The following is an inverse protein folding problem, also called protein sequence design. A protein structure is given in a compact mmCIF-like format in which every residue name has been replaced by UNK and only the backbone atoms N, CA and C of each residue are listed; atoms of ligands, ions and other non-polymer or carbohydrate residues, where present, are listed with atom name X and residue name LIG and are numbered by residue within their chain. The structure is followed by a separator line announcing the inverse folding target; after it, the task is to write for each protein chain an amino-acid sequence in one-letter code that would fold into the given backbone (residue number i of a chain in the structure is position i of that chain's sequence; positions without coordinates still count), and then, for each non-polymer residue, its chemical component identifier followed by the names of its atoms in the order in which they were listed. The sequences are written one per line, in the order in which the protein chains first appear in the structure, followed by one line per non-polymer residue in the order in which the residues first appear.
data_IF_246099813855
#
_entry.id   IF_246099813855
#
_cell.length_a   1.000
_cell.length_b   1.000
_cell.length_c   1.000
_cell.angle_alpha   90.00
_cell.angle_beta   90.00
_cell.angle_gamma   90.00
#
_symmetry.space_group_name_H-M   'P 1'
#
loop_
_entity.id
_entity.type
_entity.pdbx_description
1 polymer ?
#
# COMPACT_ATOMS: atom_id res chain seq x y z
N UNK A 1 10.64 21.36 -9.98
CA UNK A 1 10.76 20.00 -10.17
C UNK A 1 11.97 19.41 -10.26
N UNK A 2 12.88 20.31 -10.89
CA UNK A 2 14.44 19.48 -10.33
C UNK A 2 15.49 19.50 -9.81
N UNK A 3 15.13 20.16 -8.88
CA UNK A 3 15.37 20.28 -7.10
C UNK A 3 14.84 19.16 -6.39
N UNK A 4 13.36 18.92 -6.75
CA UNK A 4 12.68 17.61 -5.33
C UNK A 4 13.49 17.01 -6.13
N UNK A 5 13.34 16.43 -7.47
CA UNK A 5 14.21 15.10 -7.97
C UNK A 5 15.56 14.72 -7.67
N UNK A 6 16.02 16.13 -7.63
CA UNK A 6 17.77 15.44 -6.99
C UNK A 6 16.97 14.77 -5.37
N UNK A 7 16.55 15.47 -4.50
CA UNK A 7 16.29 15.54 -3.54
C UNK A 7 15.84 13.87 -2.73
N UNK A 8 15.32 13.39 -3.64
CA UNK A 8 14.31 12.14 -3.83
C UNK A 8 15.62 11.09 -4.14
N UNK A 9 16.30 10.81 -5.50
CA UNK A 9 17.14 10.32 -5.72
C UNK A 9 18.49 10.33 -4.85
N UNK A 10 18.44 10.64 -3.72
CA UNK A 10 19.50 10.90 -2.40
C UNK A 10 19.99 9.83 -2.30
N UNK A 11 21.21 9.16 -2.41
CA UNK A 11 21.83 7.74 -2.63
C UNK A 11 21.58 7.62 -0.97
N UNK A 12 22.04 8.67 0.11
CA UNK A 12 22.20 8.95 1.53
C UNK A 12 20.64 8.00 1.95
N UNK A 13 19.95 8.56 1.49
CA UNK A 13 17.97 7.74 2.41
C UNK A 13 18.08 6.66 1.90
N UNK A 14 18.35 5.97 0.44
CA UNK A 14 18.27 4.57 0.56
C UNK A 14 19.50 3.80 1.20
N UNK A 15 20.61 4.10 1.52
CA UNK A 15 21.23 3.71 2.42
C UNK A 15 20.77 3.40 3.84
N UNK A 16 20.16 4.52 4.34
CA UNK A 16 19.50 4.95 5.41
C UNK A 16 18.55 3.43 5.80
N UNK A 17 17.78 2.99 5.01
CA UNK A 17 16.94 1.88 4.67
C UNK A 17 17.28 0.58 4.61
N UNK A 18 18.28 1.11 3.43
CA UNK A 18 19.12 -0.55 3.66
C UNK A 18 19.74 -1.16 5.16
N UNK A 19 20.63 -0.19 5.95
CA UNK A 19 21.38 -0.08 7.45
C UNK A 19 20.02 -0.24 8.32
N UNK A 20 18.97 0.21 7.98
CA UNK A 20 17.33 -0.50 8.83
C UNK A 20 17.41 -1.70 8.84
N UNK A 21 17.05 -2.24 7.83
CA UNK A 21 16.53 -3.94 7.22
C UNK A 21 17.85 -4.19 7.92
N UNK A 22 19.39 -4.16 7.56
CA UNK A 22 20.26 -4.75 7.97
C UNK A 22 19.80 -5.17 9.16
N UNK A 23 20.01 -3.95 10.38
CA UNK A 23 19.75 -3.71 11.88
C UNK A 23 18.74 -4.88 12.30
N UNK A 24 17.69 -4.88 11.52
CA UNK A 24 16.49 -5.53 11.85
C UNK A 24 16.91 -6.97 11.72
N UNK A 25 17.08 -7.22 10.80
CA UNK A 25 17.88 -9.14 10.28
C UNK A 25 18.98 -9.13 10.83
N UNK A 26 19.76 -8.68 11.89
CA UNK A 26 20.93 -8.84 12.32
C UNK A 26 20.77 -9.45 13.91
N UNK A 27 19.41 -8.41 14.41
CA UNK A 27 19.00 -8.72 15.69
C UNK A 27 18.60 -10.63 16.11
N UNK A 28 18.03 -11.27 14.86
CA UNK A 28 17.85 -12.61 14.33
C UNK A 28 16.70 -12.97 15.11
N UNK A 29 15.74 -12.24 15.58
CA UNK A 29 14.41 -12.05 15.66
C UNK A 29 13.18 -12.18 14.69
N UNK A 30 13.25 -12.03 13.72
CA UNK A 30 12.97 -11.65 12.71
C UNK A 30 12.44 -12.77 11.57
N UNK A 31 10.95 -13.13 11.35
CA UNK A 31 10.89 -14.02 11.03
C UNK A 31 9.87 -14.35 9.66
N UNK A 32 9.48 -12.87 9.52
CA UNK A 32 8.85 -12.15 8.58
C UNK A 32 8.98 -10.58 8.05
N UNK A 33 9.76 -10.45 6.75
CA UNK A 33 9.81 -9.13 6.26
C UNK A 33 8.87 -8.78 5.32
N UNK A 34 8.26 -7.78 5.52
CA UNK A 34 6.87 -7.42 4.28
C UNK A 34 7.59 -5.63 4.06
N UNK A 35 7.94 -6.06 2.79
CA UNK A 35 8.73 -4.84 2.06
C UNK A 35 6.96 -4.19 1.45
N UNK A 36 6.66 -3.04 2.07
CA UNK A 36 5.28 -2.05 1.14
C UNK A 36 5.55 -0.79 0.26
N UNK A 37 5.31 -0.41 -0.79
CA UNK A 37 5.87 0.97 -1.69
C UNK A 37 4.17 1.46 -1.59
N UNK A 38 3.87 2.37 -0.89
CA UNK A 38 2.55 3.71 -1.21
C UNK A 38 2.96 4.86 -1.52
N UNK A 39 2.26 5.38 -2.13
CA UNK A 39 2.30 6.87 -2.77
C UNK A 39 2.22 7.96 -3.84
N UNK A 40 1.88 8.83 -3.70
CA UNK A 40 1.62 9.06 -5.36
C UNK A 40 1.40 8.21 -6.53
N UNK A 41 2.63 7.81 -7.16
CA UNK A 41 3.18 6.96 -7.99
C UNK A 41 4.16 6.28 -8.12
N UNK A 42 4.24 5.02 -7.27
CA UNK A 42 5.10 4.50 -6.63
C UNK A 42 6.30 3.97 -8.27
N UNK A 43 5.58 3.69 -8.82
CA UNK A 43 6.29 3.12 -9.93
C UNK A 43 6.86 3.81 -10.90
N UNK A 44 6.86 5.22 -10.81
CA UNK A 44 7.94 6.32 -11.18
C UNK A 44 9.15 6.26 -10.82
N UNK A 45 9.14 5.52 -10.02
CA UNK A 45 10.59 5.15 -9.04
C UNK A 45 11.09 3.69 -8.73
N UNK A 46 10.42 2.96 -10.03
CA UNK A 46 10.76 1.31 -10.16
C UNK A 46 12.15 1.38 -10.20
N UNK A 47 12.68 1.47 -11.05
CA UNK A 47 13.76 1.64 -11.59
C UNK A 47 15.35 1.71 -10.80
N UNK A 48 14.84 2.80 -10.33
CA UNK A 48 15.73 4.13 -9.26
C UNK A 48 15.57 3.69 -7.91
N UNK A 49 14.92 2.70 -7.44
CA UNK A 49 14.25 3.04 -6.01
C UNK A 49 13.74 1.62 -5.79
N UNK A 50 12.74 1.20 -6.14
CA UNK A 50 11.87 0.03 -6.07
C UNK A 50 12.70 -1.46 -5.98
N UNK A 51 13.33 -1.45 -7.26
CA UNK A 51 13.53 -2.43 -7.77
C UNK A 51 14.86 -2.47 -7.00
N UNK A 52 15.94 -1.83 -6.95
CA UNK A 52 17.87 -2.14 -6.42
C UNK A 52 17.11 -2.48 -4.61
N UNK A 53 16.09 -1.35 -3.90
CA UNK A 53 15.88 -2.25 -2.89
C UNK A 53 15.86 -2.95 -2.56
N UNK A 54 14.39 -3.49 -3.37
CA UNK A 54 13.67 -4.91 -3.08
C UNK A 54 14.83 -6.19 -3.02
N UNK A 55 15.50 -6.16 -4.37
CA UNK A 55 16.79 -7.11 -4.33
C UNK A 55 17.24 -7.32 -3.01
N UNK A 56 17.79 -6.02 -2.77
CA UNK A 56 18.81 -5.78 -1.33
C UNK A 56 18.31 -6.68 -0.38
N UNK A 57 17.15 -6.30 -0.26
CA UNK A 57 16.22 -6.72 0.83
C UNK A 57 15.98 -7.77 0.91
N UNK A 58 15.72 -8.73 -0.49
CA UNK A 58 15.17 -9.82 -0.57
C UNK A 58 16.21 -10.93 -0.35
N UNK A 59 17.60 -10.56 -1.06
CA UNK A 59 18.67 -10.79 -0.85
C UNK A 59 19.43 -11.23 1.12
N UNK A 60 19.14 -9.89 1.90
CA UNK A 60 19.23 -10.05 3.20
C UNK A 60 18.00 -11.50 3.93
N UNK A 61 17.01 -10.97 3.47
CA UNK A 61 16.37 -12.24 3.75
C UNK A 61 16.56 -13.25 3.50
N UNK A 62 17.34 -14.11 2.67
CA UNK A 62 17.35 -14.99 2.34
C UNK A 62 18.75 -15.41 3.06
N UNK A 63 19.30 -14.64 3.30
CA UNK A 63 20.59 -14.82 4.01
C UNK A 63 20.81 -15.17 5.58
N UNK A 64 19.58 -14.37 6.29
CA UNK A 64 19.14 -14.29 7.30
C UNK A 64 17.70 -15.45 7.91
N UNK A 65 17.10 -16.45 6.55
CA UNK A 65 16.02 -17.32 6.54
C UNK A 65 14.96 -16.65 7.21
N UNK A 66 14.63 -15.63 6.90
CA UNK A 66 13.50 -14.33 6.74
C UNK A 66 12.38 -14.60 5.87
N UNK A 67 11.15 -14.83 5.93
CA UNK A 67 10.39 -14.68 4.94
C UNK A 67 10.04 -13.67 4.43
N UNK A 68 10.26 -13.46 3.09
CA UNK A 68 10.32 -11.92 2.54
C UNK A 68 8.84 -12.02 2.11
N UNK A 69 8.06 -10.87 1.51
CA UNK A 69 6.89 -10.61 1.39
C UNK A 69 6.96 -8.74 0.57
N UNK A 70 6.86 -8.93 -0.48
CA UNK A 70 6.88 -7.36 -1.17
C UNK A 70 5.33 -7.06 -1.85
N UNK A 71 5.00 -5.84 -1.86
CA UNK A 71 3.50 -5.37 -2.12
C UNK A 71 3.84 -3.45 -2.70
N UNK A 72 3.02 -3.21 -3.07
CA UNK A 72 2.59 -2.21 -3.76
C UNK A 72 1.24 -1.61 -3.61
N UNK A 73 1.17 -0.11 -3.63
CA UNK A 73 -0.41 0.64 -3.95
C UNK A 73 0.26 1.53 -4.89
N UNK A 74 -0.64 1.19 -6.39
CA UNK A 74 -0.31 2.14 -7.08
C UNK A 74 -1.48 2.21 -8.24
N UNK A 75 -1.52 3.46 -9.13
CA UNK A 75 -2.51 3.60 -9.71
C UNK A 75 -2.56 2.67 -11.03
N UNK A 76 -1.54 1.50 -11.17
CA UNK A 76 -1.32 0.11 -12.77
C UNK A 76 -1.43 0.78 -13.57
N UNK A 77 -1.06 2.00 -13.73
CA UNK A 77 -0.89 2.91 -15.53
C UNK A 77 0.80 2.50 -15.73
N UNK A 78 1.63 2.36 -15.14
CA UNK A 78 2.57 1.99 -15.60
C UNK A 78 3.25 0.80 -14.93
N UNK A 79 2.59 -0.13 -14.98
CA UNK A 79 2.76 -1.53 -14.58
C UNK A 79 2.83 -2.09 -16.34
N UNK A 80 4.03 -1.98 -16.86
CA UNK A 80 4.40 -1.90 -18.32
C UNK A 80 4.86 -3.78 -18.18
N UNK A 81 5.43 -4.51 -19.33
CA UNK A 81 5.93 -5.59 -19.57
C UNK A 81 6.96 -5.81 -19.14
N UNK A 82 7.78 -4.61 -19.05
CA UNK A 82 9.74 -4.79 -18.50
C UNK A 82 9.26 -4.48 -17.09
N UNK A 83 8.15 -3.99 -16.52
CA UNK A 83 8.01 -3.72 -14.94
C UNK A 83 7.73 -5.17 -14.49
N UNK A 84 6.76 -6.09 -14.83
CA UNK A 84 6.18 -6.81 -14.58
C UNK A 84 7.36 -8.26 -14.34
N UNK A 85 7.85 -8.30 -15.48
CA UNK A 85 9.29 -9.54 -15.14
C UNK A 85 9.97 -9.26 -14.10
N UNK A 86 10.73 -7.99 -13.82
CA UNK A 86 11.20 -7.29 -12.72
C UNK A 86 10.09 -7.99 -11.10
N UNK A 87 9.24 -7.93 -11.14
CA UNK A 87 8.23 -7.97 -10.21
C UNK A 87 8.13 -9.25 -9.66
N UNK A 88 8.33 -9.87 -10.72
CA UNK A 88 8.67 -11.16 -10.30
C UNK A 88 10.00 -11.92 -9.41
N UNK A 89 11.05 -10.90 -9.79
CA UNK A 89 12.00 -11.05 -9.25
C UNK A 89 12.40 -10.99 -8.11
N UNK A 90 11.33 -9.93 -7.84
CA UNK A 90 11.96 -9.17 -6.16
C UNK A 90 10.28 -9.82 -5.43
N UNK A 91 9.66 -10.65 -6.14
CA UNK A 91 8.27 -11.12 -5.01
C UNK A 91 7.18 -10.52 -4.82
N UNK A 92 7.46 -9.09 -5.66
CA UNK A 92 6.26 -7.66 -6.22
C UNK A 92 4.94 -8.89 -6.49
N UNK A 93 4.05 -8.99 -5.58
CA UNK A 93 2.82 -10.27 -6.14
C UNK A 93 1.70 -9.39 -5.08
N UNK A 94 1.89 -8.63 -4.87
CA UNK A 94 0.62 -8.06 -3.92
C UNK A 94 0.52 -6.34 -4.43
N UNK A 95 -0.28 -6.76 -5.32
CA UNK A 95 -0.48 -4.83 -5.98
C UNK A 95 -2.09 -4.71 -5.65
N UNK A 96 -2.10 -2.93 -4.71
CA UNK A 96 -3.34 -2.72 -4.53
C UNK A 96 -3.26 -1.41 -5.86
N UNK A 97 -4.29 -1.97 -6.11
CA UNK A 97 -4.56 -0.70 -7.77
C UNK A 97 -6.24 0.25 -6.97
N UNK A 98 -6.29 1.41 -7.23
CA UNK A 98 -7.37 1.97 -6.68
C UNK A 98 -8.29 2.81 -8.23
N UNK A 99 -8.94 2.53 -8.18
CA UNK A 99 -10.21 3.29 -9.63
C UNK A 99 -10.81 3.64 -8.87
N UNK A 100 -11.16 5.02 -9.38
CA UNK A 100 -12.59 6.07 -8.53
C UNK A 100 -14.09 5.78 -9.56
N UNK A 101 -14.74 4.66 -9.19
CA UNK A 101 -16.03 4.17 -9.65
C UNK A 101 -15.44 3.44 -11.13
N UNK A 102 -16.75 3.57 -11.87
CA UNK A 102 -16.44 3.04 -13.20
C UNK A 102 -15.74 3.82 -13.98
N UNK A 103 -15.66 3.39 -15.27
CA UNK A 103 -14.77 3.63 -16.30
C UNK A 103 -14.60 4.77 -16.65
N UNK A 104 -16.25 5.54 -17.03
CA UNK A 104 -16.44 7.13 -17.30
C UNK A 104 -15.71 7.99 -15.56
N UNK A 105 -16.51 7.54 -14.68
CA UNK A 105 -16.06 8.27 -13.45
C UNK A 105 -14.70 8.44 -12.75
N UNK A 106 -14.00 7.17 -13.23
CA UNK A 106 -12.32 7.30 -13.30
C UNK A 106 -11.73 8.06 -14.01
N UNK A 107 -12.02 8.06 -15.46
CA UNK A 107 -11.43 8.82 -16.76
C UNK A 107 -11.53 10.15 -16.46
N UNK A 108 -12.76 11.11 -15.52
CA UNK A 108 -12.55 12.46 -15.38
C UNK A 108 -11.84 12.31 -14.24
N UNK A 109 -11.51 11.83 -13.62
CA UNK A 109 -10.95 11.69 -12.29
C UNK A 109 -9.05 11.93 -12.72
N UNK A 110 -9.08 10.61 -13.12
CA UNK A 110 -7.31 10.16 -13.38
C UNK A 110 -7.21 9.39 -14.68
N UNK A 111 -6.83 11.08 -15.58
CA UNK A 111 -6.65 10.75 -16.38
C UNK A 111 -4.84 11.12 -16.45
N UNK A 112 -4.17 10.66 -17.36
CA UNK A 112 -2.78 10.70 -17.53
C UNK A 112 -2.49 11.69 -18.54
N UNK A 113 -2.15 13.15 -18.54
CA UNK A 113 -2.04 14.14 -19.55
C UNK A 113 -3.42 14.21 -20.57
N UNK A 114 -4.32 14.30 -20.00
CA UNK A 114 -5.92 14.60 -21.18
C UNK A 114 -5.93 13.06 -21.41
N UNK A 115 -5.50 11.97 -21.24
CA UNK A 115 -5.88 10.58 -21.93
C UNK A 115 -6.30 9.71 -20.94
N UNK A 116 -7.70 8.83 -21.13
CA UNK A 116 -8.14 7.96 -20.08
C UNK A 116 -7.11 6.90 -20.28
N UNK A 117 -7.59 6.29 -18.69
CA UNK A 117 -6.36 5.50 -17.89
C UNK A 117 -7.29 4.29 -17.49
N UNK A 118 -8.38 4.08 -17.78
CA UNK A 118 -9.14 2.82 -16.79
C UNK A 118 -8.54 1.60 -17.34
N UNK A 119 -8.86 1.50 -19.34
CA UNK A 119 -8.68 0.06 -19.68
C UNK A 119 -7.17 -0.28 -19.35
N UNK A 120 -6.36 0.73 -19.64
CA UNK A 120 -5.01 0.38 -19.48
C UNK A 120 -4.71 -0.20 -18.18
N UNK A 121 -5.28 0.16 -17.10
CA UNK A 121 -4.72 -0.15 -15.87
C UNK A 121 -5.44 -1.39 -15.60
N UNK A 122 -6.92 -1.60 -16.10
CA UNK A 122 -7.17 -2.99 -16.22
C UNK A 122 -6.73 -3.97 -16.96
N UNK A 123 -5.46 -3.78 -18.43
CA UNK A 123 -4.76 -4.50 -18.78
C UNK A 123 -3.33 -4.98 -18.46
N UNK A 124 -2.97 -3.95 -18.05
CA UNK A 124 -2.18 -4.22 -17.21
C UNK A 124 -2.63 -5.34 -16.45
N UNK A 125 -3.07 -4.59 -15.40
CA UNK A 125 -3.60 -5.76 -13.94
C UNK A 125 -3.49 -7.09 -14.77
N UNK A 126 -4.15 -7.35 -15.57
CA UNK A 126 -4.43 -8.54 -16.10
C UNK A 126 -2.87 -9.39 -17.08
N UNK A 127 -2.47 -8.48 -17.28
CA UNK A 127 -1.39 -8.75 -18.15
C UNK A 127 -0.29 -9.46 -17.30
N UNK A 128 -0.46 -8.71 -15.45
CA UNK A 128 0.72 -9.52 -14.58
C UNK A 128 0.40 -10.76 -13.97
N UNK A 129 -1.06 -10.85 -13.42
CA UNK A 129 -1.77 -11.84 -13.74
C UNK A 129 -1.67 -13.24 -14.31
N UNK A 130 -1.74 -13.00 -15.87
CA UNK A 130 -0.79 -13.94 -17.04
C UNK A 130 0.59 -14.21 -16.79
N UNK A 131 1.23 -13.03 -16.34
CA UNK A 131 2.64 -13.37 -16.20
C UNK A 131 3.44 -14.20 -15.26
N UNK A 132 1.91 -13.69 -13.85
CA UNK A 132 2.63 -14.17 -12.48
C UNK A 132 1.78 -14.79 -11.98
N UNK A 133 1.98 -16.34 -11.73
CA UNK A 133 0.66 -17.42 -11.13
C UNK A 133 0.15 -16.59 -9.97
N UNK A 134 0.87 -16.31 -9.19
CA UNK A 134 0.89 -16.36 -7.98
C UNK A 134 0.71 -14.69 -7.25
N UNK A 135 0.61 -13.92 -8.54
CA UNK A 135 0.15 -12.62 -8.28
C UNK A 135 -1.17 -12.03 -7.73
N UNK A 136 -1.65 -11.22 -6.67
CA UNK A 136 -2.81 -11.13 -6.21
C UNK A 136 -3.03 -9.74 -6.64
N UNK A 137 -4.20 -9.45 -7.15
CA UNK A 137 -4.68 -7.67 -7.36
C UNK A 137 -5.79 -7.32 -6.33
N UNK A 138 -5.42 -6.35 -5.30
CA UNK A 138 -6.73 -5.87 -4.41
C UNK A 138 -7.09 -4.25 -5.36
N UNK A 139 -8.34 -4.87 -6.03
CA UNK A 139 -9.12 -3.48 -6.75
C UNK A 139 -9.75 -2.77 -5.67
N UNK A 140 -9.25 -1.74 -5.44
CA UNK A 140 -10.09 -0.64 -4.57
C UNK A 140 -10.80 0.58 -5.32
N UNK A 141 -12.14 0.10 -5.18
CA UNK A 141 -12.45 1.04 -5.82
C UNK A 141 -13.30 1.97 -4.93
N UNK A 142 -13.26 3.07 -5.06
CA UNK A 142 -14.03 4.69 -4.68
C UNK A 142 -14.78 5.11 -4.84
N UNK A 143 -15.88 4.56 -4.04
CA UNK A 143 -17.16 5.31 -4.34
C UNK A 143 -17.62 6.18 -3.56
N UNK A 144 -18.83 6.73 -4.39
CA UNK A 144 -19.72 8.00 -3.78
C UNK A 144 -21.51 7.56 -4.23
N UNK A 145 -22.38 8.93 -3.67
CA UNK A 145 -23.70 8.20 -4.07
C UNK A 145 -23.52 8.09 -5.61
N UNK A 146 -23.12 8.85 -6.14
CA UNK A 146 -23.29 8.48 -7.39
C UNK A 146 -22.94 7.78 -8.52
N UNK A 147 -21.60 7.19 -8.30
CA UNK A 147 -21.31 5.76 -9.11
C UNK A 147 -21.45 4.56 -7.98
N UNK A 148 -21.87 4.59 -6.99
CA UNK A 148 -22.17 3.18 -6.31
C UNK A 148 -23.52 2.43 -6.77
N UNK A 149 -24.12 3.08 -7.82
CA UNK A 149 -25.26 2.33 -8.30
C UNK A 149 -25.19 1.44 -9.77
N UNK A 150 -23.51 1.64 -10.31
CA UNK A 150 -23.52 1.10 -11.07
C UNK A 150 -23.05 -0.25 -11.12
N UNK A 151 -23.64 -1.43 -12.03
CA UNK A 151 -22.77 -2.61 -12.02
C UNK A 151 -21.60 -2.82 -12.05
N UNK A 152 -20.90 -3.00 -10.79
CA UNK A 152 -19.58 -3.32 -11.20
C UNK A 152 -19.02 -4.63 -11.39
N UNK A 153 -19.83 -5.59 -11.48
CA UNK A 153 -19.74 -6.91 -12.76
C UNK A 153 -19.57 -7.33 -14.06
N UNK A 154 -20.20 -5.60 -14.49
CA UNK A 154 -20.04 -5.28 -15.92
C UNK A 154 -19.01 -4.59 -16.41
N UNK A 155 -18.79 -3.51 -15.04
CA UNK A 155 -17.08 -2.51 -15.13
C UNK A 155 -16.07 -3.37 -15.11
N UNK A 156 -15.76 -4.49 -14.61
CA UNK A 156 -14.96 -5.81 -14.88
C UNK A 156 -15.21 -6.59 -15.52
N UNK A 157 -16.21 -6.73 -16.33
CA UNK A 157 -16.37 -8.37 -17.03
C UNK A 157 -14.66 -8.33 -18.48
N UNK A 158 -14.47 -7.15 -18.20
CA UNK A 158 -12.84 -7.55 -19.06
C UNK A 158 -11.74 -8.65 -18.43
N UNK A 159 -12.31 -8.94 -17.16
CA UNK A 159 -11.09 -9.47 -16.22
C UNK A 159 -11.48 -11.34 -16.47
N UNK A 160 -10.45 -12.17 -17.05
CA UNK A 160 -11.22 -13.43 -17.60
C UNK A 160 -11.35 -14.40 -16.37
N UNK A 161 -12.31 -15.01 -16.82
CA UNK A 161 -13.34 -16.19 -15.52
C UNK A 161 -12.28 -16.51 -14.59
N UNK A 162 -10.92 -17.11 -15.53
CA UNK A 162 -9.60 -18.23 -14.61
C UNK A 162 -9.04 -17.43 -13.77
N UNK A 163 -8.73 -15.94 -14.01
CA UNK A 163 -8.14 -15.05 -13.18
C UNK A 163 -8.76 -13.88 -12.05
N UNK A 164 -10.32 -14.06 -12.09
CA UNK A 164 -11.62 -13.36 -11.11
C UNK A 164 -11.10 -13.71 -9.71
N UNK A 165 -10.86 -14.93 -9.31
CA UNK A 165 -10.10 -15.36 -7.93
C UNK A 165 -9.01 -14.90 -7.72
N UNK A 166 -8.21 -13.67 -8.36
CA UNK A 166 -6.96 -13.58 -8.02
C UNK A 166 -6.95 -11.67 -8.00
N UNK A 167 -8.24 -11.42 -8.06
CA UNK A 167 -8.78 -9.98 -7.88
C UNK A 167 -9.70 -10.13 -6.56
N UNK A 168 -9.08 -9.24 -5.63
CA UNK A 168 -9.77 -9.29 -4.22
C UNK A 168 -10.45 -7.28 -4.88
N UNK A 169 -12.01 -7.41 -4.66
CA UNK A 169 -12.58 -6.13 -4.91
C UNK A 169 -12.85 -5.44 -3.42
N UNK A 170 -12.20 -4.42 -3.50
CA UNK A 170 -12.74 -3.75 -1.97
C UNK A 170 -13.46 -2.46 -2.88
N UNK A 171 -14.48 -2.15 -2.17
CA UNK A 171 -15.55 -0.82 -1.74
C UNK A 171 -14.32 0.25 -0.47
N UNK A 172 -14.27 1.07 -1.14
CA UNK A 172 -13.81 2.61 0.02
C UNK A 172 -14.61 3.44 -0.89
N UNK A 173 -15.65 3.79 0.45
CA UNK A 173 -16.53 4.92 0.64
C UNK A 173 -16.02 6.49 0.43
N UNK A 174 -15.52 7.39 -0.37
CA UNK A 174 -15.19 9.05 -0.15
C UNK A 174 -15.60 9.66 0.73
N UNK A 175 -14.85 9.73 1.37
CA UNK A 175 -15.15 10.47 2.88
C UNK A 175 -15.49 12.21 2.62
N UNK A 176 -14.93 12.61 1.72
CA UNK A 176 -14.92 13.98 1.66
C UNK A 176 -16.38 14.11 1.17
N UNK A 177 -17.26 13.32 0.63
CA UNK A 177 -18.40 13.49 0.35
C UNK A 177 -19.28 13.17 1.29
N UNK A 178 -19.33 13.17 2.36
CA UNK A 178 -19.64 12.65 3.39
C UNK A 178 -20.31 13.64 4.03
N UNK A 179 -21.87 14.19 3.04
CA UNK A 179 -22.68 14.94 3.70
C UNK A 179 -24.07 14.74 4.10
N UNK A 180 -25.12 13.53 4.02
CA UNK A 180 -26.12 13.38 4.34
C UNK A 180 -25.97 11.78 4.85
N UNK A 181 -26.66 11.41 6.08
CA UNK A 181 -27.06 10.20 6.78
C UNK A 181 -28.20 9.52 6.03
N UNK A 182 -29.27 10.26 5.09
CA UNK A 182 -30.63 10.01 4.69
C UNK A 182 -30.08 9.05 3.59
N UNK A 183 -28.72 8.82 2.74
CA UNK A 183 -28.83 8.05 1.51
C UNK A 183 -27.82 6.75 1.66
N UNK A 184 -27.36 6.15 3.58
CA UNK A 184 -27.04 5.10 3.48
C UNK A 184 -27.63 3.85 3.30
N UNK A 185 -28.96 3.87 3.70
CA UNK A 185 -29.76 2.55 3.46
C UNK A 185 -29.55 2.35 1.99
N UNK A 186 -29.86 3.24 0.68
CA UNK A 186 -29.29 2.95 -0.65
C UNK A 186 -28.40 2.95 -0.75
N UNK A 187 -26.96 3.02 -0.17
CA UNK A 187 -25.98 2.82 -0.61
C UNK A 187 -25.50 1.36 -0.22
N UNK A 188 -26.15 1.30 0.96
CA UNK A 188 -25.83 0.05 1.08
C UNK A 188 -26.55 -1.14 0.64
N UNK A 189 -27.98 -0.83 -0.06
CA UNK A 189 -28.24 -1.54 -1.01
C UNK A 189 -27.57 -2.24 -2.63
N UNK A 190 -27.04 -1.32 -3.06
CA UNK A 190 -26.30 -0.93 -3.99
C UNK A 190 -24.95 -1.97 -3.84
N UNK A 191 -24.48 -1.81 -2.70
CA UNK A 191 -23.18 -2.37 -2.18
C UNK A 191 -23.89 -3.87 -1.77
N UNK A 192 -24.18 -4.29 -1.52
CA UNK A 192 -24.84 -5.43 -1.09
C UNK A 192 -25.14 -6.47 -2.65
N UNK A 193 -26.00 -5.40 -3.45
CA UNK A 193 -26.05 -6.11 -4.99
C UNK A 193 -24.88 -6.15 -5.76
N UNK A 194 -23.72 -5.27 -5.23
CA UNK A 194 -22.93 -5.49 -6.07
C UNK A 194 -21.45 -6.66 -5.80
N UNK A 195 -21.89 -6.69 -4.10
CA UNK A 195 -21.14 -7.55 -3.39
C UNK A 195 -21.64 -9.02 -4.39
N UNK A 196 -23.00 -9.23 -4.04
CA UNK A 196 -23.61 -10.68 -4.60
C UNK A 196 -23.05 -10.97 -6.25
N UNK A 197 -23.13 -9.85 -7.12
CA UNK A 197 -23.00 -9.85 -8.35
C UNK A 197 -21.56 -10.37 -8.96
N UNK A 198 -20.50 -9.69 -8.21
CA UNK A 198 -19.21 -9.97 -8.21
C UNK A 198 -18.31 -11.15 -7.57
N UNK A 199 -19.55 -11.56 -6.19
CA UNK A 199 -19.00 -12.97 -6.29
C UNK A 199 -19.76 -14.03 -6.89
N UNK A 200 -20.86 -14.04 -7.51
CA UNK A 200 -21.32 -14.85 -8.14
C UNK A 200 -20.30 -15.19 -9.62
N UNK A 201 -19.95 -13.75 -9.68
CA UNK A 201 -19.08 -13.97 -11.32
C UNK A 201 -17.51 -14.23 -10.70
N UNK A 202 -17.55 -15.37 -9.65
CA UNK A 202 -16.40 -15.59 -9.39
C UNK A 202 -14.53 -14.85 -8.74
N UNK A 203 -15.49 -12.86 -8.35
CA UNK A 203 -13.97 -12.56 -7.57
C UNK A 203 -13.93 -12.84 -6.24
N UNK A 204 -12.97 -12.16 -5.54
CA UNK A 204 -12.90 -12.30 -4.03
C UNK A 204 -13.34 -10.66 -3.75
N UNK A 205 -13.76 -11.18 -2.24
CA UNK A 205 -14.13 -10.10 -1.77
C UNK A 205 -13.59 -9.47 -0.85
N UNK A 206 -12.47 -8.16 -0.52
CA UNK A 206 -11.84 -7.73 -0.04
C UNK A 206 -12.67 -7.00 1.12
N UNK A 207 -13.71 -7.92 2.29
CA UNK A 207 -14.34 -6.83 3.09
C UNK A 207 -13.68 -6.05 3.83
N UNK A 208 -13.83 -4.41 4.19
CA UNK A 208 -12.93 -3.96 5.23
C UNK A 208 -13.56 -4.61 6.47
N UNK A 209 -12.92 -5.23 7.21
CA UNK A 209 -12.60 -5.81 8.44
C UNK A 209 -12.94 -4.85 9.57
N UNK A 210 -12.78 -3.54 9.43
CA UNK A 210 -12.74 -2.00 10.59
C UNK A 210 -14.12 -2.10 11.00
N UNK A 211 -15.16 -2.87 11.19
CA UNK A 211 -16.42 -3.01 11.87
C UNK A 211 -15.71 -4.30 12.45
N UNK A 212 -15.18 -4.13 13.54
CA UNK A 212 -14.99 -5.43 14.22
C UNK A 212 -16.05 -5.12 15.67
N UNK A 213 -17.46 -5.79 15.45
CA UNK A 213 -17.99 -5.69 16.73
C UNK A 213 -17.59 -6.97 17.50
N UNK A 214 -16.63 -7.19 17.80
CA UNK A 214 -15.98 -8.17 18.84
C UNK A 214 -14.49 -7.04 19.32
N UNK A 215 -14.82 -6.58 20.45
CA UNK A 215 -13.51 -5.55 20.96
C UNK A 215 -12.16 -6.02 21.05
N UNK A 216 -11.25 -5.39 20.88
CA UNK A 216 -9.87 -5.93 20.75
C UNK A 216 -9.13 -5.73 20.19
N UNK A 217 -9.30 -5.38 18.70
CA UNK A 217 -8.19 -5.39 17.20
C UNK A 217 -7.86 -3.82 17.58
N UNK A 218 -6.75 -3.38 18.08
CA UNK A 218 -5.68 -2.09 17.78
C UNK A 218 -5.77 -1.96 16.52
N UNK A 219 -5.65 -1.13 15.91
CA UNK A 219 -5.31 0.00 14.44
C UNK A 219 -3.77 -0.93 14.27
N UNK A 220 -3.72 -0.63 13.50
CA UNK A 220 -2.04 -1.07 12.76
C UNK A 220 -1.58 -0.46 13.56
N UNK A 221 -1.76 1.62 13.59
CA UNK A 221 -1.14 2.59 14.00
C UNK A 221 -0.52 2.09 15.21
N UNK A 222 -1.36 1.62 16.48
CA UNK A 222 -1.39 1.27 17.78
C UNK A 222 -0.19 0.27 17.68
N UNK A 223 0.60 -0.43 16.76
CA UNK A 223 1.26 -1.44 17.25
C UNK A 223 2.87 -1.12 17.09
N UNK A 224 3.39 -1.29 18.60
CA UNK A 224 5.03 -0.60 18.53
C UNK A 224 5.60 -0.92 17.54
N UNK A 225 5.42 -2.30 16.55
CA UNK A 225 6.26 -2.36 15.41
C UNK A 225 6.02 -1.84 13.77
N UNK A 226 5.27 -1.02 13.92
CA UNK A 226 4.96 -0.39 12.38
C UNK A 226 5.51 0.67 12.95
N UNK A 227 5.94 0.94 11.61
CA UNK A 227 6.52 2.48 11.13
C UNK A 227 6.82 2.82 10.01
N UNK A 228 6.54 3.89 9.82
CA UNK A 228 6.26 4.35 8.24
C UNK A 228 6.98 5.84 7.87
N UNK A 229 8.13 5.57 7.29
CA UNK A 229 9.03 6.54 6.97
C UNK A 229 8.75 7.22 5.61
N UNK A 230 8.99 8.95 5.83
CA UNK A 230 8.49 9.58 5.27
C UNK A 230 9.77 9.66 4.21
N UNK A 231 9.58 10.48 2.78
CA UNK A 231 10.67 11.09 1.68
C UNK A 231 11.91 11.63 2.68
N UNK A 232 11.79 12.32 3.74
CA UNK A 232 12.59 13.66 4.63
C UNK A 232 13.31 12.90 5.58
N UNK A 233 12.61 11.66 5.92
CA UNK A 233 12.74 10.82 6.92
C UNK A 233 12.38 10.62 8.49
N UNK A 234 10.99 11.76 8.52
CA UNK A 234 10.10 11.47 9.46
C UNK A 234 9.51 10.05 9.65
N UNK A 235 9.39 9.71 10.55
CA UNK A 235 8.54 8.39 10.96
C UNK A 235 7.32 8.78 11.30
N UNK A 236 6.33 7.88 11.20
CA UNK A 236 4.83 8.45 10.75
C UNK A 236 4.08 6.73 12.09
N UNK A 237 3.02 6.99 12.06
CA UNK A 237 2.37 5.27 12.29
C UNK A 237 0.85 5.26 11.54
N UNK A 238 0.28 6.79 10.93
CA UNK A 238 -1.22 6.20 10.47
C UNK A 238 -0.25 6.40 8.88
N UNK A 239 -0.93 5.92 8.01
CA UNK A 239 -1.17 6.27 6.53
C UNK A 239 -2.56 6.98 6.21
N UNK A 240 -3.07 7.44 6.94
CA UNK A 240 -4.42 8.33 6.67
C UNK A 240 -4.17 9.61 7.82
N UNK A 241 -3.11 10.35 7.80
CA UNK A 241 -2.86 11.50 8.76
C UNK A 241 -1.73 12.73 7.80
N UNK A 242 -1.94 13.61 8.00
CA UNK A 242 -1.04 14.61 7.58
C UNK A 242 0.24 14.30 7.36
N UNK A 243 0.96 14.58 6.79
CA UNK A 243 2.96 14.17 6.85
C UNK A 243 3.22 15.45 7.37
N UNK A 244 2.88 15.98 8.74
CA UNK A 244 3.81 17.51 8.80
C UNK A 244 5.05 16.84 9.44
N UNK A 245 5.86 17.85 10.11
CA UNK A 245 6.53 17.94 11.20
C UNK A 245 6.17 17.82 12.75
N UNK A 246 5.21 18.14 12.66
CA UNK A 246 3.98 17.89 14.16
C UNK A 246 3.54 16.64 14.57
N UNK A 247 3.13 16.29 13.28
CA UNK A 247 2.93 14.67 13.04
C UNK A 247 3.47 13.53 13.09
N UNK A 248 5.13 14.07 12.67
CA UNK A 248 5.93 13.10 13.18
C UNK A 248 6.16 12.44 14.76
N UNK A 249 6.15 11.03 14.52
CA UNK A 249 7.04 10.19 15.71
C UNK A 249 7.44 10.27 16.11
N UNK A 250 9.01 10.61 15.16
CA UNK A 250 10.23 10.61 14.68
C UNK A 250 11.07 10.40 13.75
N UNK A 251 12.22 10.44 13.66
CA UNK A 251 12.50 9.91 12.39
C UNK A 251 13.63 8.70 11.76
N UNK A 252 14.31 8.46 11.06
CA UNK A 252 15.37 7.83 10.56
C UNK A 252 16.43 7.79 10.45
N UNK A 253 17.85 8.39 11.46
CA UNK A 253 18.96 8.43 11.59
C UNK A 253 20.08 8.33 10.60
N UNK A 254 21.18 8.88 9.98
CA UNK A 254 22.34 8.58 9.82
C UNK A 254 22.58 7.26 9.35
N UNK A 255 22.55 6.93 10.50
CA UNK A 255 23.01 4.91 10.95
C UNK A 255 21.91 4.06 10.61
N UNK A 256 20.52 4.54 10.00
CA UNK A 256 19.41 3.70 10.00
C UNK A 256 19.24 3.07 11.59
N UNK A 257 18.99 4.00 12.25
CA UNK A 257 18.19 3.76 13.22
C UNK A 257 17.00 4.50 13.74
N UNK A 258 15.75 3.99 13.44
CA UNK A 258 14.67 4.81 14.20
C UNK A 258 14.61 5.54 15.24
N UNK A 259 14.60 7.17 15.65
CA UNK A 259 14.68 7.64 16.89
C UNK A 259 13.26 8.49 17.01
N UNK A 260 12.47 7.75 18.23
CA UNK A 260 11.11 7.74 18.43
C UNK A 260 10.89 8.97 19.01
N UNK A 261 10.11 9.85 18.69
CA UNK A 261 9.79 10.69 20.10
C UNK A 261 9.30 10.64 21.16
N UNK A 262 9.83 10.19 22.26
CA UNK A 262 9.06 9.98 23.68
C UNK A 262 7.90 10.48 23.84
N UNK A 263 7.64 11.55 23.93
CA UNK A 263 6.48 12.00 24.43
C UNK A 263 5.39 11.68 23.82
N UNK A 264 5.40 11.95 22.15
CA UNK A 264 4.26 11.44 21.20
C UNK A 264 4.69 10.44 20.62
N UNK A 265 5.31 9.49 21.86
CA UNK A 265 5.16 8.07 21.46
C UNK A 265 4.40 7.20 22.93
N UNK A 266 4.23 8.35 23.99
CA UNK A 266 3.99 7.65 24.99
C UNK A 266 2.45 6.88 25.16
N UNK A 267 1.66 6.85 24.12
CA UNK A 267 0.08 6.30 24.13
C UNK A 267 0.23 5.13 23.27
N UNK A 268 1.35 4.70 23.32
CA UNK A 268 1.30 4.10 21.92
C UNK A 268 1.70 2.27 22.59
N UNK A 269 0.41 1.38 22.35
CA UNK A 269 0.24 0.41 23.57
C UNK A 269 1.45 -0.53 23.39
N UNK A 270 2.31 -0.89 24.18
CA UNK A 270 2.97 -1.59 24.76
C UNK A 270 2.57 -3.00 25.21
N UNK A 271 1.33 -3.38 24.60
CA UNK A 271 0.33 -5.06 24.95
C UNK A 271 0.18 -5.14 23.98
N UNK A 272 0.26 -4.74 22.54
CA UNK A 272 0.10 -5.80 21.53
C UNK A 272 1.18 -6.53 21.16
N UNK A 273 1.03 -7.07 21.98
CA UNK A 273 1.98 -8.07 21.57
C UNK A 273 2.27 -9.42 21.26
N UNK A 274 0.91 -9.86 20.18
CA UNK A 274 1.05 -11.44 19.80
C UNK A 274 0.71 -10.96 18.30
N UNK A 275 1.98 -10.46 17.51
CA UNK A 275 2.15 -11.03 16.44
C UNK A 275 3.41 -10.45 15.68
N UNK A 276 3.90 -11.74 15.70
CA UNK A 276 5.88 -11.78 15.21
C UNK A 276 5.71 -11.43 13.45
N UNK A 277 5.34 -9.78 13.12
CA UNK A 277 5.64 -9.67 11.86
C UNK A 277 5.86 -7.87 11.30
N UNK A 278 6.81 -8.09 11.26
CA UNK A 278 7.69 -6.07 11.01
C UNK A 278 6.98 -6.05 9.68
N UNK A 279 6.90 -4.81 9.55
CA UNK A 279 5.91 -3.98 8.21
C UNK A 279 6.85 -2.37 8.46
N UNK A 280 7.51 -2.07 7.12
CA UNK A 280 8.41 -1.28 6.50
C UNK A 280 7.59 -0.71 5.50
N UNK A 281 7.32 0.60 5.72
CA UNK A 281 6.46 1.40 4.62
C UNK A 281 7.54 2.38 4.11
N UNK A 282 7.77 2.16 2.60
CA UNK A 282 8.52 3.51 2.72
C UNK A 282 7.98 4.58 1.30
N UNK A 283 8.07 5.51 1.80
CA UNK A 283 7.64 6.46 0.73
C UNK A 283 8.44 7.49 0.09
N UNK A 284 8.58 7.62 -1.51
CA UNK A 284 8.59 7.91 -2.73
C UNK A 284 8.68 9.66 -3.16
N UNK A 285 8.16 10.01 -3.13
CA UNK A 285 7.73 11.09 -3.68
C UNK A 285 7.48 12.67 -2.90
N UNK A 286 6.98 12.43 -1.99
CA UNK A 286 6.87 13.58 -0.99
C UNK A 286 6.71 12.55 0.34
N UNK A 287 5.91 11.54 -0.06
CA UNK A 287 6.43 10.37 0.92
C UNK A 287 6.89 8.99 1.07
N UNK A 288 7.85 8.47 1.96
CA UNK A 288 7.96 6.76 1.79
C UNK A 288 7.50 6.29 3.01
N UNK A 289 7.09 5.79 3.32
CA UNK A 289 6.25 4.85 4.30
C UNK A 289 6.73 3.60 4.62
N UNK A 290 7.59 3.31 6.06
CA UNK A 290 7.85 2.04 6.14
C UNK A 290 6.80 1.24 7.39
N UNK A 291 6.12 0.11 7.07
CA UNK A 291 5.36 -0.38 8.26
C UNK A 291 5.90 -1.16 9.10
N UNK A 292 6.72 -1.76 10.43
CA UNK A 292 6.97 -2.59 11.51
C UNK A 292 6.55 -3.28 11.92
N UNK A 293 6.18 -4.58 12.32
CA UNK A 293 5.32 -5.45 13.21
C UNK A 293 5.97 -6.00 14.07
N UNK A 294 6.05 -6.34 15.32
CA UNK A 294 6.56 -7.29 16.13
C UNK A 294 5.82 -7.81 17.06
N UNK A 295 6.15 -8.89 17.67
CA UNK A 295 5.01 -9.66 18.90
C UNK A 295 5.96 -10.36 20.00
N UNK A 296 6.00 -10.22 21.82
CA UNK A 296 6.62 -10.92 22.34
C UNK A 296 7.89 -10.38 22.77
N UNK A 297 8.26 -8.90 22.48
CA UNK A 297 9.47 -8.69 22.33
C UNK A 297 10.68 -8.64 20.93
N UNK A 298 10.22 -9.81 20.43
CA UNK A 298 10.85 -10.26 19.23
C UNK A 298 10.06 -9.47 17.89
N UNK A 299 10.80 -9.05 16.81
CA UNK A 299 10.53 -8.41 15.38
C UNK A 299 9.66 -9.52 14.73
N UNK A 300 8.79 -9.64 14.26
CA UNK A 300 8.35 -10.92 13.39
C UNK A 300 7.75 -10.13 11.87
N UNK A 301 7.74 -9.80 11.57
CA UNK A 301 7.76 -8.91 10.20
C UNK A 301 7.82 -7.54 9.60
N UNK A 302 8.45 -7.04 8.91
CA UNK A 302 8.31 -5.68 8.40
C UNK A 302 7.72 -5.31 7.08
N UNK A 303 7.12 -4.37 7.44
CA UNK A 303 6.54 -4.19 5.84
C UNK A 303 6.27 -2.98 5.47
N UNK A 304 6.95 -2.38 4.56
CA UNK A 304 7.54 -0.91 3.18
C UNK A 304 6.45 -0.56 2.62
N UNK A 305 5.59 0.67 3.12
CA UNK A 305 4.73 1.01 2.33
C UNK A 305 4.93 2.69 1.80
N UNK A 306 5.72 2.63 0.36
CA UNK A 306 5.94 3.99 -0.42
C UNK A 306 4.37 4.49 -0.98
N UNK A 307 4.29 6.00 -0.27
CA UNK A 307 3.32 6.75 -0.39
C UNK A 307 3.78 8.27 -1.13
N UNK A 308 3.05 8.96 -2.37
CA UNK A 308 3.07 9.65 -3.08
C UNK A 308 2.49 10.56 -2.97
N UNK A 309 1.76 11.49 -2.52
CA UNK A 309 0.84 12.99 -3.30
C UNK A 309 1.46 14.04 -3.69
N UNK A 310 0.73 14.33 -5.06
CA UNK A 310 0.92 15.50 -5.67
C UNK A 310 0.01 16.61 -4.72
N UNK A 311 0.68 17.53 -4.10
CA UNK A 311 0.30 18.98 -3.90
C UNK A 311 -0.19 19.05 -5.33
N UNK A 312 -2.00 19.50 -5.56
CA UNK A 312 -2.68 20.54 -6.49
C UNK A 312 -1.90 22.08 -5.87
N UNK A 313 -1.28 22.35 -6.49
CA UNK A 313 -0.83 23.99 -6.24
C UNK A 313 -2.25 24.68 -7.14
N UNK A 314 -3.00 25.03 -5.75
CA UNK A 314 -3.68 26.16 -6.54
C UNK A 314 -3.23 27.24 -7.74
#
# INVERSE_FOLDING_TARGET
MKNILKAICNRKRVKRIKCLATHIFEKGDTKHFVLSWFGGEPLLYFEKIIYPLSIFIKQLAEEHHVKFSNSITTNGFFLTGSVIEKCKTIDLKKIQITLDGDKESHDKIRNQGGKPSFDKILQNSIALCNSCSDAVIKLRINYNTDNIQHDFSEVLREIPENLRSRFFIQFQRIWQTYQNESNDEIVKRYLDENFFKLKKEGFNLSVNTNYNKFGGISCYADRINYANINYDGNVYKCTAQDYTSETALGFLDENGQIRWDKEKTQGIDKQAFLIIRFVLIVNIWLYVEVLVFMLGGNVLGIKIILNVRTKKTN
#
